data_IF_799382285457
#
_entry.id   IF_799382285457
#
_cell.length_a   1.000
_cell.length_b   1.000
_cell.length_c   1.000
_cell.angle_alpha   90.00
_cell.angle_beta   90.00
_cell.angle_gamma   90.00
#
_symmetry.space_group_name_H-M   'P 1'
#
loop_
_entity.id
_entity.type
_entity.pdbx_description
1 polymer ?
#
# COMPACT_ATOMS: atom_id res chain seq x y z
N UNK A 1 7.04 71.05 -5.82
CA UNK A 1 7.54 69.80 -5.61
C UNK A 1 6.61 69.13 -4.74
N UNK A 2 5.70 68.07 -4.87
CA UNK A 2 5.27 67.42 -4.23
C UNK A 2 5.46 66.12 -3.72
N UNK A 3 6.38 65.71 -2.88
CA UNK A 3 6.77 64.60 -2.42
C UNK A 3 5.24 63.11 -2.13
N UNK A 4 5.40 62.37 -2.33
CA UNK A 4 4.55 61.27 -2.34
C UNK A 4 5.23 60.10 -1.51
N UNK A 5 4.87 59.74 -0.35
CA UNK A 5 5.26 59.16 0.86
C UNK A 5 4.37 57.67 0.68
N UNK A 6 5.60 56.66 0.31
CA UNK A 6 4.84 55.32 -0.38
C UNK A 6 5.12 54.64 0.91
N UNK A 7 3.94 53.89 1.45
CA UNK A 7 3.67 53.34 3.11
C UNK A 7 3.71 51.73 2.03
N UNK A 8 5.05 51.24 2.72
CA UNK A 8 5.42 49.89 2.45
C UNK A 8 4.73 49.22 3.93
N UNK A 9 3.27 48.43 3.61
CA UNK A 9 2.83 48.07 4.16
C UNK A 9 3.41 46.48 4.14
N UNK A 10 4.31 46.01 5.41
CA UNK A 10 4.49 44.83 5.56
C UNK A 10 3.57 43.49 6.06
N UNK A 11 2.86 43.24 5.03
CA UNK A 11 1.90 41.51 5.33
C UNK A 11 2.66 40.75 6.57
N UNK A 12 3.03 40.74 7.77
CA UNK A 12 3.27 39.62 8.61
C UNK A 12 2.64 38.77 7.95
N UNK A 13 2.71 37.06 7.35
CA UNK A 13 2.44 36.58 6.92
C UNK A 13 2.34 35.25 8.48
N UNK A 14 1.03 34.91 8.94
CA UNK A 14 1.17 34.05 9.88
C UNK A 14 1.84 32.77 9.95
N UNK A 15 2.90 33.10 10.54
CA UNK A 15 3.69 31.07 10.32
C UNK A 15 2.39 30.12 10.91
N UNK A 16 1.62 29.60 10.24
CA UNK A 16 1.30 28.39 10.16
C UNK A 16 2.13 27.37 10.93
N UNK A 17 2.00 27.53 12.51
CA UNK A 17 2.70 26.07 13.34
C UNK A 17 1.92 25.06 12.67
N UNK A 18 3.12 24.28 12.53
CA UNK A 18 2.04 22.64 12.26
C UNK A 18 1.89 22.22 13.46
N UNK A 19 0.93 21.96 13.47
CA UNK A 19 0.29 21.30 15.08
C UNK A 19 0.80 19.88 14.84
N UNK A 20 1.05 19.45 15.69
CA UNK A 20 2.08 18.56 16.26
C UNK A 20 1.17 17.47 16.47
N UNK A 21 0.94 16.11 15.27
CA UNK A 21 0.43 14.78 15.49
C UNK A 21 0.00 14.61 16.80
N UNK A 22 -1.19 14.58 17.70
CA UNK A 22 -1.00 14.14 18.81
C UNK A 22 -1.84 12.60 18.91
N UNK A 23 -1.37 11.57 19.56
CA UNK A 23 -2.02 10.93 19.22
C UNK A 23 -3.73 10.97 20.13
N UNK A 24 -4.62 10.20 19.39
CA UNK A 24 -6.36 9.76 19.89
C UNK A 24 -6.17 8.64 20.05
N UNK A 25 -7.13 8.43 21.20
CA UNK A 25 -7.78 7.06 21.66
C UNK A 25 -8.80 6.55 20.02
N UNK A 26 -9.26 5.56 19.81
CA UNK A 26 -10.01 5.62 18.90
C UNK A 26 -10.57 4.20 19.75
N UNK A 27 -12.24 4.12 18.75
CA UNK A 27 -12.88 3.28 19.34
C UNK A 27 -12.47 2.00 18.81
N UNK A 28 -12.20 0.64 19.35
CA UNK A 28 -12.23 -0.44 19.22
C UNK A 28 -12.93 -1.18 18.21
N UNK A 29 -12.12 -1.81 16.64
CA UNK A 29 -12.97 -2.34 16.06
C UNK A 29 -12.42 -3.59 16.09
N UNK A 30 -13.70 -4.62 15.64
CA UNK A 30 -14.22 -5.98 15.84
C UNK A 30 -14.99 -6.36 14.56
N UNK A 31 -14.24 -8.00 14.50
CA UNK A 31 -14.99 -8.56 13.29
C UNK A 31 -14.70 -9.68 14.19
N UNK A 32 -15.89 -10.76 13.51
CA UNK A 32 -16.12 -12.09 13.30
C UNK A 32 -15.57 -13.00 12.29
N UNK A 33 -14.77 -13.47 12.01
CA UNK A 33 -13.87 -14.62 10.74
C UNK A 33 -15.10 -15.68 10.48
N UNK A 34 -15.47 -16.20 8.90
CA UNK A 34 -15.88 -17.43 8.76
C UNK A 34 -15.24 -18.34 9.87
N UNK A 35 -13.96 -18.59 10.23
CA UNK A 35 -13.71 -19.85 11.37
C UNK A 35 -14.53 -19.53 12.59
N UNK A 36 -15.06 -18.47 12.50
CA UNK A 36 -15.46 -18.49 14.21
C UNK A 36 -15.02 -17.75 14.92
N UNK A 37 -13.48 -17.48 14.83
CA UNK A 37 -12.44 -16.81 15.33
C UNK A 37 -12.71 -15.41 15.56
N UNK A 38 -12.69 -14.58 16.63
CA UNK A 38 -12.27 -12.69 16.51
C UNK A 38 -11.44 -12.19 16.66
N UNK A 39 -11.22 -11.09 15.43
CA UNK A 39 -10.56 -10.13 15.94
C UNK A 39 -10.99 -9.01 16.45
N UNK A 40 -9.88 -8.38 17.41
CA UNK A 40 -10.80 -7.01 17.61
C UNK A 40 -8.85 -6.25 17.92
N UNK A 41 -9.22 -5.19 17.17
CA UNK A 41 -8.40 -4.21 17.23
C UNK A 41 -8.38 -3.14 18.13
N UNK A 42 -7.78 -2.50 18.91
CA UNK A 42 -7.61 -1.30 19.81
C UNK A 42 -6.02 -0.29 19.79
N UNK A 43 -6.78 0.98 19.98
CA UNK A 43 -5.58 1.85 20.03
C UNK A 43 -5.43 2.42 21.92
N UNK A 44 -4.39 2.70 21.87
CA UNK A 44 -3.43 3.28 23.02
C UNK A 44 -2.82 4.11 22.95
N UNK A 45 -2.74 5.19 23.77
CA UNK A 45 -2.21 6.66 23.54
C UNK A 45 -1.05 6.41 24.62
N UNK A 46 0.03 6.22 24.90
CA UNK A 46 0.93 5.92 25.74
C UNK A 46 1.47 6.94 26.30
N UNK A 47 1.67 7.71 25.00
CA UNK A 47 2.28 9.38 25.06
C UNK A 47 1.80 10.23 24.14
N UNK A 48 1.38 11.40 24.07
CA UNK A 48 1.17 12.34 22.83
C UNK A 48 2.11 12.11 21.63
N UNK A 49 3.03 11.51 21.57
CA UNK A 49 4.09 10.86 20.52
C UNK A 49 4.05 9.64 20.40
N UNK A 50 3.10 8.69 21.02
CA UNK A 50 3.21 7.10 20.86
C UNK A 50 1.87 6.76 20.98
N UNK A 51 1.43 5.95 19.48
CA UNK A 51 0.46 5.36 19.07
C UNK A 51 0.48 3.74 19.67
N UNK A 52 -0.18 2.87 20.59
CA UNK A 52 -0.34 1.50 20.39
C UNK A 52 -1.21 0.50 19.94
N UNK A 53 -0.79 0.25 18.95
CA UNK A 53 -2.13 -0.82 18.65
C UNK A 53 -1.79 -1.81 19.08
N UNK A 54 -2.99 -2.76 19.69
CA UNK A 54 -2.95 -3.78 20.54
C UNK A 54 -4.07 -4.76 19.50
N UNK A 55 -3.50 -5.75 18.90
CA UNK A 55 -4.50 -6.54 18.30
C UNK A 55 -4.27 -8.17 19.07
N UNK A 56 -5.84 -8.45 19.57
CA UNK A 56 -6.26 -9.34 20.19
C UNK A 56 -6.78 -10.38 19.27
N UNK A 57 -6.49 -12.27 19.08
CA UNK A 57 -7.21 -12.79 18.81
C UNK A 57 -7.92 -13.81 19.28
N UNK A 58 -8.86 -13.79 19.18
CA UNK A 58 -10.39 -14.71 20.13
C UNK A 58 -9.94 -15.90 19.28
N UNK A 59 -10.13 -17.18 19.56
CA UNK A 59 -10.71 -18.47 18.88
C UNK A 59 -11.93 -18.99 19.81
N UNK A 60 -11.53 -20.83 20.14
CA UNK A 60 -12.61 -21.42 20.63
C UNK A 60 -13.18 -20.69 21.76
N UNK A 61 -14.49 -20.16 21.47
CA UNK A 61 -14.73 -19.76 23.75
C UNK A 61 -14.71 -18.28 23.80
N UNK A 62 -14.02 -17.43 22.73
CA UNK A 62 -13.54 -16.38 23.20
C UNK A 62 -12.23 -16.59 24.13
N UNK A 63 -11.92 -17.66 24.16
CA UNK A 63 -10.11 -17.44 24.63
C UNK A 63 -9.15 -17.14 23.58
N UNK A 64 -8.54 -15.92 24.26
CA UNK A 64 -7.66 -15.50 23.53
C UNK A 64 -6.28 -16.44 23.15
N UNK A 65 -5.86 -16.47 21.69
CA UNK A 65 -5.41 -17.63 21.30
C UNK A 65 -3.64 -16.97 21.03
N UNK A 66 -4.09 -15.41 20.15
CA UNK A 66 -2.63 -14.67 20.43
C UNK A 66 -2.54 -13.17 20.68
N UNK A 67 -2.05 -12.62 20.12
CA UNK A 67 -1.92 -11.08 20.65
C UNK A 67 -0.99 -10.41 20.59
N UNK A 68 -0.77 -9.06 19.57
CA UNK A 68 0.25 -8.66 18.81
C UNK A 68 -0.08 -6.67 19.96
N UNK A 69 1.33 -6.63 19.74
CA UNK A 69 1.47 -4.91 20.26
C UNK A 69 2.46 -4.43 19.47
N UNK A 70 1.99 -3.28 18.94
CA UNK A 70 2.99 -2.80 17.35
C UNK A 70 2.74 -1.01 18.15
N UNK A 71 4.00 -0.86 18.39
CA UNK A 71 4.17 0.81 18.91
C UNK A 71 4.30 1.87 17.43
N UNK A 72 3.91 2.87 17.36
CA UNK A 72 3.83 3.30 16.14
C UNK A 72 4.15 4.90 16.63
N UNK A 73 5.59 5.59 15.98
CA UNK A 73 5.44 6.85 16.29
C UNK A 73 4.55 8.31 15.83
N UNK A 74 4.02 8.92 16.71
CA UNK A 74 2.70 9.76 15.63
C UNK A 74 3.17 10.67 14.80
N UNK A 75 4.49 11.08 15.51
CA UNK A 75 5.29 12.46 14.71
C UNK A 75 5.12 11.94 12.92
N UNK A 76 5.97 10.82 12.89
CA UNK A 76 5.68 10.42 11.01
C UNK A 76 4.25 9.72 10.86
N UNK A 77 3.47 9.55 11.51
CA UNK A 77 2.19 8.79 11.48
C UNK A 77 0.96 9.56 11.46
N UNK A 78 0.75 10.67 11.27
CA UNK A 78 -0.32 11.55 11.71
C UNK A 78 -1.52 11.12 10.78
N UNK A 79 -1.57 9.94 10.03
CA UNK A 79 -3.16 9.45 9.76
C UNK A 79 -2.94 8.16 9.89
N UNK A 80 -2.03 7.40 11.07
CA UNK A 80 -1.70 5.66 10.94
C UNK A 80 -3.33 5.66 12.00
N UNK A 81 -3.98 4.61 11.30
CA UNK A 81 -5.05 3.81 12.15
C UNK A 81 -4.88 2.40 11.88
N UNK A 82 -5.31 1.15 12.47
CA UNK A 82 -5.49 -0.08 12.44
C UNK A 82 -6.59 0.02 12.18
N UNK A 83 -6.83 -0.84 10.86
CA UNK A 83 -8.02 -1.29 10.34
C UNK A 83 -8.01 -3.13 10.20
N UNK A 84 -9.37 -3.43 9.74
CA UNK A 84 -9.88 -4.52 9.62
C UNK A 84 -10.48 -5.16 8.25
N UNK A 85 -9.70 -5.36 7.47
CA UNK A 85 -10.01 -5.91 5.66
C UNK A 85 -9.60 -7.39 5.97
N UNK A 86 -10.35 -7.43 4.50
CA UNK A 86 -10.40 -8.83 3.88
C UNK A 86 -10.14 -8.78 2.40
N UNK A 87 -8.86 -8.72 2.61
CA UNK A 87 -7.89 -8.29 1.16
C UNK A 87 -8.71 -9.40 0.24
N UNK A 88 -8.16 -10.90 0.40
CA UNK A 88 -8.28 -11.90 -0.21
C UNK A 88 -9.32 -12.36 -0.51
N UNK A 89 -11.15 -11.79 -0.01
CA UNK A 89 -12.47 -12.47 -0.26
C UNK A 89 -12.29 -13.42 1.04
N UNK A 90 -11.27 -14.21 1.47
CA UNK A 90 -11.35 -15.87 2.47
C UNK A 90 -12.14 -15.86 3.56
N UNK A 91 -12.68 -14.70 3.62
CA UNK A 91 -13.33 -14.41 4.77
C UNK A 91 -12.55 -14.49 6.24
N UNK A 92 -11.26 -14.29 6.32
CA UNK A 92 -10.66 -14.23 7.67
C UNK A 92 -9.91 -12.77 7.07
N UNK A 93 -10.24 -12.05 8.15
CA UNK A 93 -9.96 -10.62 8.46
C UNK A 93 -8.20 -10.47 8.38
N UNK A 94 -7.51 -9.12 7.65
CA UNK A 94 -6.34 -8.91 7.72
C UNK A 94 -6.25 -7.62 8.48
N UNK A 95 -5.11 -7.26 9.50
CA UNK A 95 -5.32 -6.31 10.20
C UNK A 95 -4.01 -5.47 9.09
N UNK A 96 -4.85 -4.27 8.61
CA UNK A 96 -3.62 -3.12 7.77
C UNK A 96 -3.23 -2.24 9.32
N UNK A 97 -2.14 -1.48 9.43
CA UNK A 97 -1.61 -0.63 9.95
C UNK A 97 -0.83 0.43 8.99
N UNK A 98 -1.22 1.15 8.73
CA UNK A 98 -1.43 2.61 7.71
C UNK A 98 -0.12 3.23 8.76
N UNK A 99 0.68 3.49 8.23
CA UNK A 99 1.91 4.77 8.47
C UNK A 99 2.28 6.07 8.27
N UNK A 100 3.08 6.63 7.67
CA UNK A 100 2.97 7.60 7.76
C UNK A 100 3.04 7.66 6.15
N UNK A 101 2.37 8.85 5.21
CA UNK A 101 1.93 8.81 4.07
C UNK A 101 3.37 9.99 3.28
N UNK A 102 3.65 10.04 1.79
CA UNK A 102 4.62 10.83 0.89
C UNK A 102 3.96 12.19 0.64
N UNK A 103 4.74 12.76 -0.14
CA UNK A 103 4.02 13.92 -0.45
C UNK A 103 2.94 13.19 -1.75
N UNK A 104 3.00 12.08 -1.92
CA UNK A 104 2.06 11.55 -3.05
C UNK A 104 0.93 10.55 -2.14
N UNK A 105 0.02 10.26 -3.01
CA UNK A 105 -0.76 9.08 -2.11
C UNK A 105 -0.51 7.72 -1.47
N UNK A 106 0.78 7.76 -1.73
CA UNK A 106 1.32 5.96 -1.02
C UNK A 106 0.98 6.83 0.21
N UNK A 107 0.85 5.51 1.23
CA UNK A 107 1.25 5.46 2.58
C UNK A 107 2.16 4.37 3.12
N UNK A 108 3.11 4.35 3.64
CA UNK A 108 3.89 3.36 4.15
C UNK A 108 2.25 2.57 4.92
N UNK A 109 2.63 0.79 5.07
CA UNK A 109 1.24 -0.19 5.92
C UNK A 109 2.31 -1.00 5.86
N UNK A 110 1.78 -1.94 7.19
CA UNK A 110 2.29 -3.16 7.26
C UNK A 110 0.38 -3.87 7.44
N UNK A 111 0.75 -5.11 6.68
CA UNK A 111 -0.33 -6.59 6.90
C UNK A 111 0.12 -7.28 8.01
N UNK A 112 -1.06 -7.67 8.60
CA UNK A 112 -0.98 -8.41 9.85
C UNK A 112 -1.96 -9.65 8.85
N UNK A 113 -2.02 -11.30 9.35
CA UNK A 113 -2.33 -12.33 8.98
C UNK A 113 -2.71 -13.15 10.40
N UNK A 114 -3.66 -14.16 10.37
CA UNK A 114 -4.17 -15.16 10.96
C UNK A 114 -3.41 -16.19 10.13
N UNK A 115 -2.12 -17.06 10.66
CA UNK A 115 -1.77 -17.86 9.91
C UNK A 115 -2.63 -19.07 10.14
N UNK A 116 -3.56 -19.87 9.39
CA UNK A 116 -4.64 -20.99 9.65
C UNK A 116 -4.11 -22.21 10.48
N UNK A 117 -3.01 -22.38 10.46
CA UNK A 117 -2.45 -24.04 10.80
C UNK A 117 -1.84 -23.56 12.12
N UNK A 118 -1.37 -22.37 12.54
CA UNK A 118 -0.90 -22.03 14.11
C UNK A 118 -1.91 -21.37 15.21
N UNK A 119 -2.54 -20.83 14.23
CA UNK A 119 -3.85 -19.59 14.65
C UNK A 119 -3.18 -18.63 15.29
N UNK A 120 -2.19 -18.12 14.73
CA UNK A 120 -1.04 -17.00 15.02
C UNK A 120 -1.29 -15.68 14.10
N UNK A 121 -0.81 -14.47 15.03
CA UNK A 121 -0.78 -13.56 14.25
C UNK A 121 0.27 -13.06 13.77
N UNK A 122 0.42 -13.31 12.35
CA UNK A 122 1.76 -13.27 11.45
C UNK A 122 2.09 -12.05 10.58
N UNK A 123 3.07 -11.53 10.61
CA UNK A 123 3.33 -9.95 9.61
C UNK A 123 3.63 -10.48 8.23
N UNK A 124 2.51 -10.27 7.02
CA UNK A 124 2.58 -10.89 5.93
C UNK A 124 3.21 -9.95 4.64
N UNK A 125 2.65 -8.60 5.20
CA UNK A 125 3.36 -7.68 3.99
C UNK A 125 3.77 -6.05 5.09
N UNK A 126 5.24 -5.79 4.18
CA UNK A 126 5.19 -4.53 4.45
C UNK A 126 6.01 -3.55 3.36
N UNK A 127 5.27 -2.34 3.26
CA UNK A 127 5.87 -1.37 1.89
C UNK A 127 4.76 -0.06 2.11
N UNK A 128 5.24 0.75 0.82
CA UNK A 128 4.97 1.44 0.98
C UNK A 128 3.63 1.50 -0.41
N UNK A 129 2.29 1.95 -0.49
CA UNK A 129 0.88 1.74 -1.01
C UNK A 129 0.56 2.63 -1.13
N UNK A 130 -0.34 2.79 -2.43
CA UNK A 130 -1.52 3.58 -2.08
C UNK A 130 -2.87 2.26 -2.14
N UNK A 131 -2.65 1.26 -3.38
CA UNK A 131 -3.42 0.15 -3.33
C UNK A 131 -2.60 -1.40 -2.60
N UNK A 132 -3.50 -1.55 -2.43
CA UNK A 132 -3.21 -3.34 -1.88
C UNK A 132 -4.62 -4.21 -2.68
N UNK A 133 -4.22 -5.22 -3.64
CA UNK A 133 -5.00 -5.88 -4.37
C UNK A 133 -4.76 -7.70 -4.16
N UNK A 134 -5.68 -8.55 -4.11
CA UNK A 134 -5.32 -9.95 -4.57
C UNK A 134 -6.21 -10.15 -5.98
N UNK A 135 -5.13 -10.95 -6.79
CA UNK A 135 -5.69 -10.87 -8.15
C UNK A 135 -5.68 -11.76 -8.96
N UNK A 136 -5.89 -13.56 -8.89
CA UNK A 136 -5.25 -14.41 -10.32
C UNK A 136 -4.74 -15.38 -8.98
N UNK A 137 -4.27 -15.18 -7.72
CA UNK A 137 -3.49 -15.89 -7.11
C UNK A 137 -2.17 -15.13 -6.85
N UNK A 138 -2.34 -13.84 -6.92
CA UNK A 138 -1.49 -12.75 -6.61
C UNK A 138 -1.52 -11.31 -5.45
N UNK A 139 -1.08 -11.42 -4.72
CA UNK A 139 -0.98 -9.91 -3.80
C UNK A 139 -0.53 -8.85 -5.01
N UNK A 140 -0.90 -7.69 -5.12
CA UNK A 140 -0.51 -6.38 -5.97
C UNK A 140 -0.53 -5.46 -5.51
N UNK A 141 0.77 -4.68 -5.24
CA UNK A 141 0.84 -3.54 -4.36
C UNK A 141 0.62 -2.42 -5.59
N UNK A 142 0.06 -1.73 -5.42
CA UNK A 142 0.28 -0.44 -6.60
C UNK A 142 0.21 0.82 -5.89
N UNK A 143 1.05 1.12 -6.39
CA UNK A 143 2.02 2.58 -5.56
C UNK A 143 1.95 3.58 -7.10
N UNK A 144 2.18 4.87 -6.79
CA UNK A 144 2.15 6.09 -7.42
C UNK A 144 4.07 6.71 -7.34
N UNK A 145 4.52 6.70 -8.21
CA UNK A 145 6.02 6.89 -8.94
C UNK A 145 6.17 8.11 -9.37
N UNK A 146 5.59 9.06 -9.93
CA UNK A 146 5.29 10.24 -10.62
C UNK A 146 4.46 10.91 -10.57
N UNK A 147 4.07 11.86 -11.42
CA UNK A 147 2.54 12.61 -11.80
C UNK A 147 2.14 11.41 -12.88
N UNK A 148 2.81 10.74 -13.62
CA UNK A 148 1.93 9.76 -15.08
C UNK A 148 2.25 9.13 -14.70
N UNK A 149 3.17 8.24 -13.77
CA UNK A 149 3.44 6.74 -13.89
C UNK A 149 3.01 6.13 -12.64
N UNK A 150 3.16 4.66 -12.82
CA UNK A 150 2.63 3.89 -11.56
C UNK A 150 3.48 2.76 -11.60
N UNK A 151 3.80 2.23 -10.27
CA UNK A 151 4.57 0.78 -10.18
C UNK A 151 3.57 0.01 -9.38
N UNK A 152 3.44 -1.18 -9.91
CA UNK A 152 2.92 -2.74 -9.61
C UNK A 152 3.97 -3.70 -9.25
N UNK A 153 4.47 -4.06 -7.59
CA UNK A 153 5.13 -4.71 -7.28
C UNK A 153 4.41 -6.37 -6.90
N UNK A 154 4.20 -7.32 -7.11
CA UNK A 154 3.59 -8.61 -7.60
C UNK A 154 4.26 -9.47 -6.88
N UNK A 155 3.65 -10.14 -5.85
CA UNK A 155 4.02 -11.80 -5.30
C UNK A 155 2.77 -13.08 -5.65
N UNK A 156 3.41 -13.90 -6.18
CA UNK A 156 2.58 -14.86 -6.44
C UNK A 156 2.81 -15.75 -4.71
N UNK A 157 1.21 -16.33 -4.59
CA UNK A 157 1.18 -16.25 -3.13
C UNK A 157 1.26 -18.01 -3.15
N UNK A 158 1.08 -18.86 -4.19
CA UNK A 158 1.91 -20.20 -3.97
C UNK A 158 3.06 -20.38 -3.60
N UNK A 159 3.73 -19.64 -3.78
CA UNK A 159 5.39 -19.71 -3.57
C UNK A 159 5.99 -19.85 -2.34
N UNK A 160 6.36 -20.69 -2.08
CA UNK A 160 7.40 -20.91 -0.46
C UNK A 160 7.95 -19.81 -0.33
N UNK A 161 7.89 -18.80 -0.23
CA UNK A 161 8.89 -18.04 0.49
C UNK A 161 8.92 -16.74 1.92
N UNK A 162 9.82 -16.12 2.27
CA UNK A 162 10.08 -15.85 3.54
C UNK A 162 9.04 -14.59 3.71
N UNK A 163 8.03 -14.03 5.15
CA UNK A 163 7.24 -13.16 4.94
C UNK A 163 8.40 -12.15 6.08
N UNK A 164 8.21 -10.56 6.32
CA UNK A 164 6.96 -10.35 5.28
C UNK A 164 7.24 -10.36 3.55
N UNK A 165 6.43 -10.40 3.01
CA UNK A 165 6.56 -9.68 1.29
C UNK A 165 7.09 -7.95 1.79
N UNK A 166 7.28 -8.00 0.72
CA UNK A 166 7.73 -6.40 0.90
C UNK A 166 8.93 -6.02 -0.25
N UNK A 167 9.32 -5.23 -0.37
CA UNK A 167 10.59 -4.12 -1.53
C UNK A 167 11.53 -5.45 -1.68
N UNK A 168 12.18 -5.66 -2.98
CA UNK A 168 13.48 -6.49 -2.66
C UNK A 168 12.85 -8.38 -2.87
N UNK A 169 11.74 -8.19 -2.68
CA UNK A 169 11.59 -9.99 -2.41
C UNK A 169 10.28 -10.61 -3.57
N UNK A 170 9.60 -9.56 -3.94
CA UNK A 170 8.53 -9.58 -5.67
C UNK A 170 8.89 -10.56 -6.77
N UNK A 171 8.32 -11.17 -7.11
CA UNK A 171 8.40 -11.93 -8.19
C UNK A 171 7.97 -11.27 -9.49
N UNK A 172 7.72 -10.38 -9.73
CA UNK A 172 7.34 -9.08 -10.83
C UNK A 172 6.93 -8.00 -10.64
N UNK A 173 7.39 -7.44 -11.70
CA UNK A 173 6.83 -5.64 -11.26
C UNK A 173 6.48 -5.37 -12.52
N UNK A 174 5.34 -3.73 -12.41
CA UNK A 174 5.35 -3.65 -13.88
C UNK A 174 4.50 -2.07 -13.62
N UNK A 175 4.44 -1.41 -14.74
CA UNK A 175 4.96 0.24 -14.81
C UNK A 175 3.86 0.33 -16.16
N UNK A 176 3.49 1.19 -15.29
CA UNK A 176 2.06 1.84 -16.78
C UNK A 176 2.70 3.69 -16.50
N UNK A 177 2.88 4.01 -17.73
CA UNK A 177 3.65 5.19 -18.13
C UNK A 177 2.47 6.12 -18.37
N UNK A 178 2.06 7.12 -18.25
CA UNK A 178 1.32 8.12 -19.73
C UNK A 178 2.35 9.46 -19.37
N UNK A 179 2.94 9.52 -19.44
CA UNK A 179 3.83 11.19 -19.43
C UNK A 179 4.35 10.75 -21.25
N UNK A 180 3.81 9.65 -22.02
CA UNK A 180 4.22 9.55 -23.30
C UNK A 180 2.90 9.52 -24.00
N UNK A 181 2.02 9.78 -23.37
CA UNK A 181 0.81 9.42 -24.16
C UNK A 181 0.31 10.53 -24.90
N UNK A 182 -0.38 9.96 -26.30
CA UNK A 182 -1.15 10.75 -27.06
C UNK A 182 -2.28 11.08 -26.56
N UNK A 183 -2.23 11.76 -25.97
CA UNK A 183 -4.04 12.33 -25.65
C UNK A 183 -4.69 12.11 -27.28
N UNK A 184 -5.90 11.33 -27.20
CA UNK A 184 -7.28 11.27 -27.86
C UNK A 184 -7.80 12.53 -27.90
N UNK A 185 -8.71 13.13 -28.88
CA UNK A 185 -9.64 14.23 -28.35
C UNK A 185 -10.80 13.94 -27.69
N UNK A 186 -11.01 12.43 -26.85
CA UNK A 186 -11.75 12.13 -25.75
C UNK A 186 -10.79 12.53 -24.09
N UNK A 187 -9.77 13.20 -24.48
CA UNK A 187 -8.60 13.39 -23.37
C UNK A 187 -7.72 11.63 -22.85
N UNK A 188 -8.16 10.42 -23.42
CA UNK A 188 -7.41 9.38 -23.11
C UNK A 188 -6.24 9.56 -23.93
N UNK A 189 -5.12 9.26 -23.09
CA UNK A 189 -3.60 8.88 -23.80
C UNK A 189 -3.84 7.53 -23.82
N UNK A 190 -2.82 6.82 -25.18
CA UNK A 190 -2.21 5.67 -24.98
C UNK A 190 -0.98 5.69 -23.88
N UNK A 191 -1.57 5.12 -22.72
CA UNK A 191 -0.22 4.62 -21.61
C UNK A 191 0.72 3.48 -22.21
N UNK A 192 1.83 3.42 -21.60
CA UNK A 192 2.76 2.62 -21.72
C UNK A 192 2.68 1.69 -20.79
N UNK A 193 2.12 -0.02 -20.72
CA UNK A 193 2.43 -0.83 -19.82
C UNK A 193 3.29 -1.74 -20.05
N UNK A 194 4.34 -2.07 -19.06
CA UNK A 194 5.02 -3.14 -19.39
C UNK A 194 5.65 -3.90 -18.25
N UNK A 195 5.39 -5.30 -18.07
CA UNK A 195 5.57 -6.19 -17.28
C UNK A 195 7.38 -6.49 -17.21
N UNK A 196 7.93 -6.86 -15.63
CA UNK A 196 9.33 -6.74 -16.07
C UNK A 196 9.43 -7.98 -14.98
N UNK A 197 10.38 -8.88 -15.04
CA UNK A 197 10.95 -10.25 -14.11
C UNK A 197 12.31 -9.50 -13.91
N UNK A 198 12.50 -8.90 -12.64
CA UNK A 198 13.73 -8.78 -11.97
C UNK A 198 14.22 -10.30 -11.72
N UNK A 199 15.97 -10.65 -12.01
CA UNK A 199 16.88 -11.49 -11.33
C UNK A 199 18.38 -10.50 -11.63
N UNK A 200 18.79 -10.70 -10.25
CA UNK A 200 19.98 -9.86 -9.64
C UNK A 200 19.79 -8.08 -10.34
N UNK A 201 20.57 -8.13 -11.32
CA UNK A 201 21.06 -6.95 -12.24
C UNK A 201 20.41 -6.62 -13.55
N UNK A 202 19.78 -8.02 -13.79
CA UNK A 202 18.89 -7.99 -15.40
C UNK A 202 17.56 -8.44 -14.71
N UNK A 203 17.27 -6.85 -15.89
CA UNK A 203 15.60 -6.95 -16.18
C UNK A 203 15.33 -7.70 -17.27
N UNK A 204 13.80 -8.07 -17.43
CA UNK A 204 13.74 -8.84 -18.86
C UNK A 204 12.36 -8.84 -18.73
N UNK A 205 12.01 -8.26 -20.43
CA UNK A 205 10.40 -7.75 -20.30
C UNK A 205 9.83 -9.29 -20.51
N UNK A 206 8.43 -9.20 -19.68
CA UNK A 206 7.65 -10.74 -19.83
C UNK A 206 6.12 -10.35 -20.11
N UNK A 207 6.00 -11.32 -20.61
CA UNK A 207 3.84 -11.15 -21.01
C UNK A 207 3.11 -10.97 -19.17
N UNK A 208 2.67 -10.17 -19.37
CA UNK A 208 1.60 -10.43 -18.35
C UNK A 208 0.92 -11.72 -18.02
N UNK A 209 1.15 -12.14 -16.69
CA UNK A 209 1.15 -13.80 -16.12
C UNK A 209 -0.71 -14.13 -16.26
N UNK A 210 -1.55 -13.51 -15.82
CA UNK A 210 -3.23 -13.45 -16.32
C UNK A 210 -3.41 -12.61 -17.23
N UNK A 211 -4.87 -12.66 -17.74
CA UNK A 211 -5.68 -11.33 -18.36
C UNK A 211 -5.64 -10.31 -17.32
N UNK A 212 -6.57 -10.91 -16.24
CA UNK A 212 -7.17 -9.72 -14.57
C UNK A 212 -5.79 -9.35 -14.64
N UNK A 213 -4.52 -9.75 -14.37
CA UNK A 213 -3.44 -8.54 -13.83
C UNK A 213 -2.88 -7.90 -14.97
N UNK A 214 -3.36 -8.34 -16.52
CA UNK A 214 -3.05 -7.17 -17.36
C UNK A 214 -4.30 -6.13 -17.35
N UNK A 215 -5.44 -6.62 -17.69
CA UNK A 215 -6.77 -5.79 -17.09
C UNK A 215 -6.67 -4.48 -16.05
N UNK A 216 -6.50 -5.46 -14.81
CA UNK A 216 -6.42 -4.70 -13.47
C UNK A 216 -5.19 -3.53 -13.66
N UNK A 217 -3.96 -3.77 -14.39
CA UNK A 217 -2.84 -3.33 -13.96
C UNK A 217 -2.48 -1.80 -15.27
N UNK A 218 -2.75 -2.54 -16.34
CA UNK A 218 -2.74 -1.28 -17.92
C UNK A 218 -3.53 -0.49 -18.31
N UNK A 219 -4.95 -1.04 -17.73
CA UNK A 219 -5.95 -0.15 -17.65
C UNK A 219 -6.06 1.14 -16.55
N UNK A 220 -4.80 1.46 -16.01
CA UNK A 220 -4.95 2.33 -15.07
C UNK A 220 -5.36 3.74 -15.31
N UNK A 221 -5.02 4.08 -16.55
CA UNK A 221 -5.46 5.21 -17.60
C UNK A 221 -6.41 4.94 -18.65
N UNK A 222 -7.10 3.88 -18.59
CA UNK A 222 -8.49 3.74 -19.72
C UNK A 222 -7.96 2.68 -20.13
N UNK A 223 -8.83 2.29 -21.38
CA UNK A 223 -9.07 0.88 -22.10
C UNK A 223 -7.68 1.15 -23.30
N UNK A 224 -7.10 1.82 -23.87
CA UNK A 224 -5.97 2.18 -24.67
C UNK A 224 -4.89 2.59 -23.89
N UNK A 225 -4.09 1.14 -23.96
CA UNK A 225 -2.60 0.82 -23.55
C UNK A 225 -1.92 0.33 -24.91
N UNK A 226 -0.85 0.77 -24.23
CA UNK A 226 0.10 -0.20 -25.49
C UNK A 226 0.97 -1.16 -24.13
N UNK A 227 0.78 -2.83 -24.62
CA UNK A 227 1.55 -3.50 -24.37
C UNK A 227 3.56 -3.67 -24.78
N UNK A 228 4.09 -3.69 -23.89
CA UNK A 228 5.79 -3.59 -24.09
C UNK A 228 5.64 -5.18 -24.40
N UNK A 229 6.06 -5.82 -25.72
CA UNK A 229 5.92 -6.52 -26.11
C UNK A 229 7.51 -7.83 -24.89
N UNK A 230 7.46 -8.82 -24.99
CA UNK A 230 8.55 -9.78 -23.98
C UNK A 230 9.85 -9.98 -25.08
N UNK A 231 10.60 -10.07 -24.36
CA UNK A 231 11.87 -9.63 -24.87
C UNK A 231 12.25 -11.82 -25.35
N UNK A 232 12.30 -11.49 -26.95
CA UNK A 232 12.07 -12.79 -27.68
C UNK A 232 14.01 -12.98 -27.70
N UNK A 233 14.89 -12.67 -27.08
CA UNK A 233 16.01 -12.85 -27.01
C UNK A 233 16.20 -14.53 -26.39
N UNK A 234 16.67 -15.38 -27.37
CA UNK A 234 16.81 -16.90 -26.84
C UNK A 234 18.16 -16.71 -25.81
N UNK A 235 18.07 -16.97 -24.92
CA UNK A 235 19.32 -17.56 -24.18
C UNK A 235 19.71 -16.56 -23.20
N UNK A 236 18.82 -16.09 -22.58
CA UNK A 236 19.28 -14.79 -21.22
C UNK A 236 19.66 -16.20 -19.99
N UNK A 237 20.42 -16.62 -19.51
CA UNK A 237 20.46 -17.40 -18.49
C UNK A 237 19.68 -17.46 -16.97
#
# INVERSE_FOLDING_TARGET
>A
MRCVVALFFWALAPCAWAQEAVCEPVEPSRVENRDGSVLTVRTECPSPALRRHIVELACDAGRTCDRLEIDQETMYTPMGNASLVDLDGDGLHEIEILGACGAGPNCEGDIYRIDPATRTLQHFFSGGYYELQFIDGWLVQAGRSSCCSWNYLMWKLDAVRSLPLGDGNQDLRAQVDGSGATYHEDGRGDAQCTFLRESGDNRVVVAPPSPGLEDMICRHYGEAYRLTPPDTTPGAP
#
